data_IF_069503747034
#
_entry.id   IF_069503747034
#
_cell.length_a   1.000
_cell.length_b   1.000
_cell.length_c   1.000
_cell.angle_alpha   90.00
_cell.angle_beta   90.00
_cell.angle_gamma   90.00
#
_symmetry.space_group_name_H-M   'P 1'
#
loop_
_entity.id
_entity.type
_entity.pdbx_description
1 polymer ?
#
# COMPACT_ATOMS: atom_id res chain seq x y z
N UNK A 1 3.66 7.18 -14.12
CA UNK A 1 4.96 6.79 -14.02
C UNK A 1 5.82 7.30 -13.87
N UNK A 2 6.58 8.49 -14.78
CA UNK A 2 7.69 9.42 -14.57
C UNK A 2 7.27 9.98 -13.20
N UNK A 3 6.46 10.21 -12.56
CA UNK A 3 6.09 11.02 -11.30
C UNK A 3 6.40 10.11 -10.10
N UNK A 4 6.58 8.10 -10.49
CA UNK A 4 6.97 7.40 -9.43
C UNK A 4 8.48 7.33 -9.53
N UNK A 5 9.10 7.55 -10.76
CA UNK A 5 9.94 6.84 -10.83
C UNK A 5 11.35 8.45 -10.47
N UNK A 6 10.84 9.63 -10.78
CA UNK A 6 11.69 10.80 -10.20
C UNK A 6 11.21 10.67 -8.86
N UNK A 7 10.12 10.33 -8.35
CA UNK A 7 10.63 10.08 -6.16
C UNK A 7 11.66 8.93 -6.26
N UNK A 8 11.43 8.37 -6.75
CA UNK A 8 12.43 7.09 -6.39
C UNK A 8 13.70 7.30 -6.48
N UNK A 9 14.11 7.99 -7.64
CA UNK A 9 15.61 7.78 -7.68
C UNK A 9 15.99 9.12 -6.82
N UNK A 10 15.36 10.36 -6.37
CA UNK A 10 15.93 10.97 -5.42
C UNK A 10 15.28 11.20 -3.87
N UNK A 11 15.25 9.46 -3.82
CA UNK A 11 14.91 8.80 -2.48
C UNK A 11 16.39 8.06 -2.07
N UNK A 12 17.40 7.58 -2.67
CA UNK A 12 17.89 7.09 -2.97
C UNK A 12 19.65 7.69 -1.96
N UNK A 13 19.66 8.42 -2.21
CA UNK A 13 20.66 9.02 -1.36
C UNK A 13 20.90 9.42 -0.04
N UNK A 14 19.77 9.58 0.74
CA UNK A 14 19.66 10.15 1.68
C UNK A 14 18.67 9.73 2.31
N UNK A 15 18.61 7.95 2.88
CA UNK A 15 17.28 7.48 3.31
C UNK A 15 16.80 8.06 5.41
N UNK A 16 16.99 9.48 4.97
CA UNK A 16 16.48 10.28 6.72
C UNK A 16 14.89 9.17 7.03
N UNK A 17 15.43 9.46 8.71
CA UNK A 17 14.39 8.58 9.58
C UNK A 17 12.73 9.08 8.89
N UNK A 18 12.58 10.41 8.54
CA UNK A 18 11.79 10.98 7.99
C UNK A 18 10.84 9.97 6.76
N UNK A 19 11.61 9.72 6.36
CA UNK A 19 11.01 9.49 4.84
C UNK A 19 10.61 7.54 5.32
N UNK A 20 10.88 7.19 6.23
CA UNK A 20 10.53 5.97 6.49
C UNK A 20 8.39 5.97 7.17
N UNK A 21 8.21 7.13 7.67
CA UNK A 21 6.69 7.97 8.04
C UNK A 21 6.12 8.44 6.82
N UNK A 22 7.02 8.88 5.73
CA UNK A 22 6.37 9.62 4.83
C UNK A 22 5.99 8.70 3.74
N UNK A 23 6.12 7.86 3.54
CA UNK A 23 5.86 6.39 2.45
C UNK A 23 4.82 6.72 2.54
N UNK A 24 4.62 5.38 3.92
CA UNK A 24 2.83 5.11 4.36
C UNK A 24 1.95 6.24 4.16
N UNK A 25 2.19 6.88 4.63
CA UNK A 25 1.22 8.14 4.70
C UNK A 25 0.85 8.68 2.83
N UNK A 26 2.11 8.85 2.65
CA UNK A 26 1.91 8.99 0.97
C UNK A 26 0.61 8.11 0.17
N UNK A 27 1.05 6.37 0.80
CA UNK A 27 0.09 5.88 0.14
C UNK A 27 -1.28 6.04 0.52
N UNK A 28 -1.59 6.43 1.80
CA UNK A 28 -3.04 6.16 2.16
C UNK A 28 -3.32 7.13 1.85
N UNK A 29 -2.38 8.57 1.70
CA UNK A 29 -4.01 9.85 1.01
C UNK A 29 -3.67 9.39 -0.66
N UNK A 30 -2.72 8.74 -1.27
CA UNK A 30 -3.27 8.38 -2.86
C UNK A 30 -4.58 7.67 -2.54
N UNK A 31 -4.46 6.44 -2.17
CA UNK A 31 -5.14 5.62 -2.01
C UNK A 31 -6.72 6.16 -1.15
N UNK A 32 -6.78 6.82 -0.66
CA UNK A 32 -8.26 7.43 0.49
C UNK A 32 -8.35 8.14 -0.99
N UNK A 33 -7.94 8.91 -1.63
CA UNK A 33 -7.77 9.83 -2.70
C UNK A 33 -8.74 9.41 -3.71
N UNK A 34 -8.21 7.83 -4.26
CA UNK A 34 -8.56 7.01 -5.15
C UNK A 34 -10.30 6.35 -4.96
N UNK A 35 -10.12 6.14 -3.56
CA UNK A 35 -11.51 5.56 -3.35
C UNK A 35 -12.62 6.65 -3.10
N UNK A 36 -12.39 7.50 -2.82
CA UNK A 36 -13.15 9.04 -2.84
C UNK A 36 -13.48 9.10 -4.47
N UNK A 37 -12.74 9.16 -4.98
CA UNK A 37 -12.58 9.27 -6.64
C UNK A 37 -13.99 8.39 -6.99
N UNK A 38 -14.01 7.10 -6.58
CA UNK A 38 -14.59 6.08 -7.02
C UNK A 38 -16.26 6.34 -6.42
N UNK A 39 -16.35 6.73 -4.96
CA UNK A 39 -17.55 6.60 -4.09
C UNK A 39 -18.73 8.11 -4.63
N UNK A 40 -17.57 9.75 -5.48
CA UNK A 40 -17.98 10.31 -5.69
C UNK A 40 -18.22 10.31 -7.76
N UNK A 41 -17.90 9.48 -8.21
CA UNK A 41 -18.18 9.09 -9.55
C UNK A 41 -18.47 7.19 -9.59
N UNK A 42 -19.81 7.34 -9.35
CA UNK A 42 -19.96 5.39 -9.05
C UNK A 42 -20.14 5.13 -10.74
N UNK A 43 -18.94 3.95 -10.80
CA UNK A 43 -19.49 3.30 -12.43
C UNK A 43 -20.64 2.21 -12.22
N UNK A 44 -20.38 1.74 -13.34
CA UNK A 44 -22.09 0.88 -13.42
C UNK A 44 -21.27 -0.42 -12.95
N UNK A 45 -19.98 -0.97 -13.23
CA UNK A 45 -19.43 -2.30 -12.20
C UNK A 45 -19.00 -2.21 -10.89
N UNK A 46 -18.76 -3.34 -10.68
CA UNK A 46 -18.61 -3.82 -9.27
C UNK A 46 -17.18 -2.66 -9.16
N UNK A 47 -16.48 -2.49 -7.86
CA UNK A 47 -15.49 -1.76 -7.65
C UNK A 47 -14.23 -2.70 -7.94
N UNK A 48 -14.48 -3.91 -7.66
CA UNK A 48 -13.71 -4.88 -8.09
C UNK A 48 -13.17 -5.61 -9.27
N UNK A 49 -13.37 -5.54 -9.82
CA UNK A 49 -13.66 -5.61 -10.97
C UNK A 49 -12.33 -4.72 -11.89
N UNK A 50 -12.15 -3.35 -11.36
CA UNK A 50 -10.98 -2.42 -11.36
C UNK A 50 -9.98 -3.10 -11.05
N UNK A 51 -8.76 -3.29 -11.49
CA UNK A 51 -7.62 -3.86 -10.97
C UNK A 51 -6.48 -2.96 -10.04
N UNK A 52 -6.87 -1.44 -10.29
CA UNK A 52 -6.63 -0.41 -9.18
C UNK A 52 -7.30 -0.51 -8.15
N UNK A 53 -8.00 -1.34 -7.59
CA UNK A 53 -9.01 -1.20 -6.48
C UNK A 53 -8.21 -2.52 -5.61
N UNK A 54 -7.83 -3.07 -6.30
CA UNK A 54 -6.44 -4.68 -5.60
C UNK A 54 -5.53 -3.70 -4.79
N UNK A 55 -4.94 -3.18 -5.72
CA UNK A 55 -3.60 -2.34 -5.84
C UNK A 55 -4.08 -1.32 -4.61
N UNK A 56 -5.28 -0.66 -4.80
CA UNK A 56 -5.19 0.62 -3.70
C UNK A 56 -5.87 0.00 -2.50
N UNK A 57 -5.72 -0.90 -2.26
CA UNK A 57 -6.83 -2.16 -1.22
C UNK A 57 -5.51 -2.51 -0.33
N UNK A 58 -4.37 -2.94 -1.06
CA UNK A 58 -3.27 -3.22 -0.55
C UNK A 58 -1.94 -2.48 -0.39
N UNK A 59 -2.25 -1.04 -0.95
CA UNK A 59 -1.32 -0.16 -0.25
C UNK A 59 -1.87 0.46 1.18
N UNK A 60 -3.14 0.78 1.13
CA UNK A 60 -3.73 1.68 2.04
C UNK A 60 -3.45 0.04 3.38
N UNK A 61 -3.41 -0.71 3.10
CA UNK A 61 -3.67 -2.02 4.08
C UNK A 61 -2.27 -2.17 4.97
N UNK A 62 -1.37 -1.98 4.01
CA UNK A 62 -0.23 -1.97 4.09
C UNK A 62 0.75 -1.45 5.10
N UNK A 63 0.09 0.52 4.46
CA UNK A 63 0.79 1.60 4.86
C UNK A 63 -0.53 1.69 6.34
N UNK A 64 -1.19 1.03 6.97
CA UNK A 64 -2.02 1.65 8.10
C UNK A 64 -0.85 0.68 8.94
N UNK A 65 -0.80 -0.49 8.32
CA UNK A 65 0.22 -1.45 9.82
C UNK A 65 1.43 -1.46 9.83
N UNK A 66 1.96 -0.54 8.89
CA UNK A 66 2.97 0.22 8.71
C UNK A 66 3.50 1.01 9.51
N UNK A 67 2.30 2.28 9.89
CA UNK A 67 2.40 3.29 10.79
C UNK A 67 2.24 3.14 12.29
N UNK A 68 1.29 1.46 12.30
CA UNK A 68 0.99 1.06 13.54
C UNK A 68 1.91 -0.04 13.87
N UNK A 69 3.12 0.06 13.66
CA UNK A 69 4.67 -0.69 13.82
C UNK A 69 5.50 0.35 14.48
N UNK A 70 5.48 1.33 13.42
CA UNK A 70 6.39 2.36 13.36
C UNK A 70 6.41 3.44 14.74
N UNK A 71 4.80 3.33 15.55
CA UNK A 71 4.59 4.42 16.30
C UNK A 71 4.85 3.64 17.82
N UNK A 72 4.46 2.44 17.91
CA UNK A 72 5.34 1.62 19.17
C UNK A 72 6.37 1.25 18.94
N UNK A 73 7.30 0.86 18.47
CA UNK A 73 8.59 1.12 18.31
C UNK A 73 9.17 1.76 18.11
N UNK A 74 8.90 3.45 18.38
CA UNK A 74 9.24 4.69 18.68
C UNK A 74 8.66 5.04 20.37
N UNK A 75 7.40 4.17 20.84
CA UNK A 75 7.25 4.49 21.98
C UNK A 75 7.25 3.40 23.26
N UNK A 76 8.13 2.26 22.30
CA UNK A 76 8.07 0.96 23.42
C UNK A 76 9.63 0.50 23.54
N UNK A 77 10.49 0.70 22.60
CA UNK A 77 11.42 0.33 22.52
C UNK A 77 12.75 -0.40 23.10
N UNK A 78 12.64 0.33 24.63
CA UNK A 78 13.19 -0.11 25.82
C UNK A 78 12.59 -1.17 27.13
N UNK A 79 10.84 -0.92 26.70
CA UNK A 79 10.19 -1.66 27.78
C UNK A 79 9.42 -2.43 27.15
N UNK A 80 9.09 -2.93 26.13
CA UNK A 80 8.26 -4.37 25.86
C UNK A 80 8.71 -4.78 24.55
N UNK A 81 9.89 -5.60 24.25
CA UNK A 81 10.17 -6.22 23.33
C UNK A 81 9.27 -7.55 22.73
N UNK A 82 8.65 -8.21 23.23
CA UNK A 82 7.47 -9.34 22.91
C UNK A 82 6.56 -8.18 22.46
N UNK A 83 6.21 -7.33 22.44
CA UNK A 83 5.10 -6.57 22.02
C UNK A 83 5.24 -6.21 20.48
N UNK A 84 6.91 -5.48 20.36
CA UNK A 84 7.45 -5.11 19.26
C UNK A 84 7.45 -6.67 18.50
N UNK A 85 7.92 -7.38 18.48
CA UNK A 85 7.89 -8.87 17.89
C UNK A 85 7.06 -9.55 17.29
N UNK A 86 5.87 -9.12 18.24
CA UNK A 86 4.53 -9.53 17.59
C UNK A 86 3.86 -8.56 16.43
N UNK A 87 4.43 -7.34 16.71
CA UNK A 87 3.36 -6.23 15.43
C UNK A 87 4.25 -6.16 14.24
N UNK A 88 5.67 -7.00 14.63
CA UNK A 88 6.41 -7.33 12.92
C UNK A 88 6.42 -8.41 12.18
N UNK A 89 5.90 -9.63 13.19
CA UNK A 89 4.84 -10.89 12.56
C UNK A 89 3.77 -10.28 12.32
N UNK A 90 3.00 -9.59 12.62
CA UNK A 90 1.73 -9.06 12.53
C UNK A 90 2.15 -8.22 10.96
N UNK A 91 2.80 -7.41 10.72
CA UNK A 91 3.31 -6.58 9.78
C UNK A 91 3.85 -7.71 8.49
N UNK A 92 4.68 -8.93 8.50
CA UNK A 92 4.90 -10.27 7.35
C UNK A 92 3.25 -10.38 7.16
N UNK A 93 2.38 -10.94 8.20
CA UNK A 93 1.07 -11.49 7.42
C UNK A 93 0.40 -9.96 6.57
N UNK A 94 0.29 -9.01 6.67
CA UNK A 94 -0.05 -8.37 5.99
C UNK A 94 0.95 -7.98 4.77
N UNK A 95 2.50 -8.11 4.82
CA UNK A 95 2.82 -7.91 3.42
C UNK A 95 2.56 -9.36 2.44
N UNK A 96 2.21 -10.48 2.82
CA UNK A 96 2.24 -11.37 2.42
C UNK A 96 0.47 -11.48 2.02
N UNK A 97 -0.48 -10.69 2.75
CA UNK A 97 -1.56 -10.62 1.90
C UNK A 97 -1.74 -9.31 0.72
N UNK A 98 -0.97 -8.07 1.06
CA UNK A 98 -0.40 -7.16 0.06
C UNK A 98 -0.03 -7.51 -1.35
N UNK A 99 0.56 -9.15 -1.38
CA UNK A 99 1.24 -9.48 -2.09
C UNK A 99 0.35 -10.27 -3.00
N UNK A 100 -0.45 -11.06 -2.43
CA UNK A 100 -1.22 -11.92 -2.49
C UNK A 100 -2.37 -10.42 -3.72
N UNK A 101 -2.90 -9.36 -2.98
CA UNK A 101 -3.81 -8.98 -3.66
C UNK A 101 -2.94 -7.78 -4.61
N UNK A 102 -1.96 -7.62 -5.11
CA UNK A 102 -1.03 -7.09 -5.89
C UNK A 102 -1.17 -7.86 -7.09
N UNK A 103 -0.85 -9.26 -6.64
CA UNK A 103 -1.17 -10.64 -8.26
C UNK A 103 -2.81 -10.85 -8.24
N UNK A 104 -3.29 -10.36 -7.90
CA UNK A 104 -5.06 -10.60 -8.15
C UNK A 104 -5.04 -8.89 -8.99
N UNK A 105 -4.98 -7.64 -8.68
CA UNK A 105 -4.87 -6.38 -9.61
C UNK A 105 -4.38 -6.71 -10.90
N UNK A 106 -2.81 -7.44 -10.53
CA UNK A 106 -1.84 -8.10 -12.37
C UNK A 106 -2.90 -8.82 -12.93
N UNK A 107 -3.41 -9.46 -12.73
CA UNK A 107 -4.13 -10.93 -13.18
C UNK A 107 -5.37 -10.55 -14.33
N UNK A 108 -6.27 -9.64 -13.46
CA UNK A 108 -7.60 -8.41 -14.19
C UNK A 108 -6.98 -7.27 -14.77
N UNK A 109 -5.87 -6.62 -14.93
CA UNK A 109 -5.02 -6.28 -16.10
C UNK A 109 -4.54 -7.23 -17.05
N UNK A 110 -4.01 -8.47 -17.05
CA UNK A 110 -3.65 -9.58 -17.73
C UNK A 110 -4.91 -9.52 -18.40
N UNK A 111 -5.86 -9.92 -17.84
CA UNK A 111 -7.70 -9.85 -18.28
C UNK A 111 -7.73 -9.09 -19.39
N UNK A 112 -7.85 -7.93 -19.07
CA UNK A 112 -8.21 -6.97 -19.67
C UNK A 112 -7.71 -6.44 -21.07
N UNK A 113 -6.20 -7.11 -20.34
CA UNK A 113 -4.72 -6.49 -22.32
C UNK A 113 -5.23 -7.70 -23.39
N UNK A 114 -5.92 -9.10 -22.70
CA UNK A 114 -6.32 -10.31 -24.03
C UNK A 114 -7.75 -9.79 -23.97
N UNK A 115 -8.81 -9.39 -23.80
CA UNK A 115 -10.11 -8.68 -23.96
C UNK A 115 -9.84 -7.59 -25.29
N UNK A 116 -8.57 -6.89 -24.82
CA UNK A 116 -8.71 -5.52 -26.36
C UNK A 116 -7.85 -6.36 -27.51
N UNK A 117 -7.22 -7.23 -27.50
CA UNK A 117 -6.21 -7.92 -28.50
C UNK A 117 -7.57 -8.67 -29.48
N UNK A 118 -8.69 -9.19 -28.94
CA UNK A 118 -9.59 -10.31 -29.35
C UNK A 118 -10.78 -9.01 -30.51
#
# INVERSE_FOLDING_TARGET
MIYILVSTNFLVENLDSKLVIALPIFYILNTMLWFYQKIALPSEGKITDDPIFWISAALLLWGCFFIFRVIPRYLFDSTDQGFLILLRELVYIVNSIMYLLFFKGLMKYETIAKNKNK
#
